data_IF_323829942649
#
_entry.id   IF_323829942649
#
_cell.length_a   1.000
_cell.length_b   1.000
_cell.length_c   1.000
_cell.angle_alpha   90.00
_cell.angle_beta   90.00
_cell.angle_gamma   90.00
#
_symmetry.space_group_name_H-M   'P 1'
#
loop_
_entity.id
_entity.type
_entity.pdbx_description
1 polymer ?
#
# COMPACT_ATOMS: atom_id res chain seq x y z
N UNK A 1 15.68 2.86 -11.10
CA UNK A 1 14.32 3.65 -10.55
C UNK A 1 14.00 3.38 -9.12
N UNK A 2 13.74 4.64 -8.99
CA UNK A 2 14.15 5.19 -7.22
C UNK A 2 12.68 4.06 -6.36
N UNK A 3 12.40 3.80 -5.45
CA UNK A 3 11.61 3.00 -4.72
C UNK A 3 10.29 3.89 -4.49
N UNK A 4 10.35 5.34 -4.92
CA UNK A 4 9.33 6.31 -4.59
C UNK A 4 8.58 6.03 -6.24
N UNK A 5 9.17 5.61 -7.14
CA UNK A 5 8.80 5.34 -8.86
C UNK A 5 8.29 4.40 -8.95
N UNK A 6 8.90 3.26 -8.25
CA UNK A 6 8.20 1.85 -8.14
C UNK A 6 6.61 1.72 -7.29
N UNK A 7 6.71 2.12 -6.49
CA UNK A 7 5.41 2.83 -5.38
C UNK A 7 4.59 3.32 -6.44
N UNK A 8 4.78 4.68 -7.27
CA UNK A 8 4.19 5.48 -8.03
C UNK A 8 3.58 4.63 -9.17
N UNK A 9 3.99 3.56 -10.01
CA UNK A 9 3.75 2.79 -11.00
C UNK A 9 3.13 2.02 -10.47
N UNK A 10 3.02 1.18 -9.15
CA UNK A 10 2.22 0.08 -8.61
C UNK A 10 0.70 0.62 -8.12
N UNK A 11 0.73 1.86 -7.62
CA UNK A 11 -0.39 2.89 -7.15
C UNK A 11 -1.82 2.96 -7.37
N UNK A 12 -1.90 2.77 -8.97
CA UNK A 12 -3.29 2.85 -9.74
C UNK A 12 -4.08 1.54 -9.27
N UNK A 13 -3.01 0.52 -8.99
CA UNK A 13 -3.34 -1.01 -8.86
C UNK A 13 -3.85 -1.21 -7.53
N UNK A 14 -3.25 -0.22 -5.95
CA UNK A 14 -3.23 -0.62 -5.27
C UNK A 14 -4.61 0.34 -4.88
N UNK A 15 -5.10 1.42 -5.79
CA UNK A 15 -6.13 1.94 -5.19
C UNK A 15 -7.05 1.17 -5.63
N UNK A 16 -7.22 0.25 -6.86
CA UNK A 16 -8.29 -0.33 -7.23
C UNK A 16 -8.75 -1.57 -6.45
N UNK A 17 -7.75 -2.16 -5.77
CA UNK A 17 -7.61 -3.17 -5.31
C UNK A 17 -8.46 -2.52 -3.38
N UNK A 18 -8.27 -1.44 -3.45
CA UNK A 18 -8.45 -1.05 -1.53
C UNK A 18 -9.77 -0.86 -2.38
N UNK A 19 -10.36 -0.13 -3.07
CA UNK A 19 -11.53 0.20 -3.21
C UNK A 19 -12.55 -0.61 -3.70
N UNK A 20 -12.05 -2.16 -4.34
CA UNK A 20 -12.66 -3.29 -4.46
C UNK A 20 -12.70 -3.67 -2.83
N UNK A 21 -11.98 -3.69 -2.04
CA UNK A 21 -11.89 -4.68 -0.82
C UNK A 21 -12.67 -4.01 0.80
N UNK A 22 -12.53 -2.64 0.22
CA UNK A 22 -13.33 -1.77 1.02
C UNK A 22 -15.03 -1.43 0.92
N UNK A 23 -14.97 -1.88 -0.33
CA UNK A 23 -16.39 -1.27 -1.49
C UNK A 23 -16.85 0.47 -1.30
N UNK A 24 -15.78 1.11 -0.72
CA UNK A 24 -15.99 2.73 -1.22
C UNK A 24 -14.48 3.05 -1.80
N UNK A 25 -14.80 4.60 -2.51
CA UNK A 25 -13.68 5.17 -3.02
C UNK A 25 -12.78 5.65 -1.77
N UNK A 26 -13.89 6.37 -0.96
CA UNK A 26 -13.10 7.30 0.54
C UNK A 26 -12.65 5.99 1.08
N UNK A 27 -13.30 5.19 1.79
CA UNK A 27 -12.16 4.22 2.93
C UNK A 27 -11.11 3.68 2.06
N UNK A 28 -11.33 2.93 0.49
CA UNK A 28 -9.96 2.85 0.16
C UNK A 28 -8.78 3.40 -0.11
N UNK A 29 -8.91 4.71 -0.81
CA UNK A 29 -7.95 6.01 -0.74
C UNK A 29 -7.91 6.17 0.95
N UNK A 30 -8.53 6.29 1.79
CA UNK A 30 -7.94 6.08 3.49
C UNK A 30 -6.84 5.25 3.65
N UNK A 31 -7.17 4.06 3.35
CA UNK A 31 -6.41 2.43 3.61
C UNK A 31 -5.08 2.47 2.64
N UNK A 32 -4.93 3.36 1.58
CA UNK A 32 -3.76 3.57 0.49
C UNK A 32 -2.76 4.71 0.86
N UNK A 33 -3.73 5.63 1.56
CA UNK A 33 -2.31 6.80 2.32
C UNK A 33 -2.26 6.44 3.64
N UNK A 34 -2.78 5.79 4.49
CA UNK A 34 -1.88 4.79 5.59
C UNK A 34 -0.88 4.13 5.25
N UNK A 35 -0.97 3.24 4.09
CA UNK A 35 0.14 1.94 3.28
C UNK A 35 0.99 3.32 3.14
N UNK A 36 1.45 4.45 2.24
CA UNK A 36 2.01 5.01 1.89
C UNK A 36 3.18 6.03 3.02
N UNK A 37 1.90 6.35 4.06
CA UNK A 37 2.32 6.91 5.35
C UNK A 37 3.51 5.98 6.53
N UNK A 38 2.97 4.84 5.83
CA UNK A 38 3.89 3.74 6.67
C UNK A 38 5.23 3.41 5.97
N UNK A 39 4.96 3.97 4.79
CA UNK A 39 5.99 3.29 3.96
C UNK A 39 7.25 4.72 4.21
N UNK A 40 6.75 5.74 4.60
CA UNK A 40 7.74 7.34 4.28
C UNK A 40 8.35 6.34 5.40
N UNK A 41 7.36 6.16 7.09
CA UNK A 41 8.23 6.04 8.30
C UNK A 41 9.11 4.75 8.32
N UNK A 42 8.87 4.21 7.69
CA UNK A 42 9.92 3.14 7.45
C UNK A 42 10.05 2.69 5.98
N UNK A 43 11.14 3.22 4.97
CA UNK A 43 11.53 3.02 3.81
C UNK A 43 11.97 1.29 3.79
N UNK A 44 13.13 0.82 5.06
CA UNK A 44 13.60 -0.46 4.43
C UNK A 44 12.43 -1.51 4.20
N UNK A 45 10.69 -1.41 4.38
CA UNK A 45 10.03 -1.83 4.20
C UNK A 45 10.11 -2.72 2.85
N UNK A 46 10.49 -1.88 1.83
CA UNK A 46 10.79 -1.62 0.29
C UNK A 46 11.79 -2.56 -0.01
N UNK A 47 13.04 -2.38 1.16
CA UNK A 47 14.04 -2.81 0.67
C UNK A 47 14.33 -4.21 0.77
N UNK A 48 13.54 -4.85 2.04
CA UNK A 48 13.90 -6.19 2.51
C UNK A 48 12.99 -6.90 1.67
N UNK A 49 12.47 -6.07 0.53
CA UNK A 49 11.33 -8.11 -0.55
C UNK A 49 12.32 -7.33 -1.79
N UNK A 50 12.25 -8.34 -2.52
CA UNK A 50 12.95 -8.18 -3.84
C UNK A 50 11.91 -8.05 -5.06
N UNK A 51 11.02 -7.86 -4.52
CA UNK A 51 9.34 -7.42 -5.50
C UNK A 51 8.87 -6.18 -4.69
N UNK A 52 9.03 -5.07 -5.37
CA UNK A 52 7.78 -3.80 -4.69
C UNK A 52 6.41 -4.05 -4.46
N UNK A 53 5.98 -4.54 -5.54
CA UNK A 53 4.65 -4.93 -5.44
C UNK A 53 4.00 -5.93 -4.43
N UNK A 54 4.98 -6.61 -3.77
CA UNK A 54 4.60 -8.04 -3.35
C UNK A 54 4.48 -6.77 -1.92
N UNK A 55 6.01 -6.13 -1.68
CA UNK A 55 6.10 -5.73 -0.70
C UNK A 55 4.98 -4.63 -0.28
N UNK A 56 4.28 -3.81 -1.27
CA UNK A 56 3.16 -2.74 -1.04
C UNK A 56 1.71 -3.70 -0.49
N UNK A 57 1.62 -4.75 -1.22
CA UNK A 57 0.22 -5.17 -1.02
C UNK A 57 0.15 -5.97 0.04
N UNK A 58 1.64 -6.19 0.85
CA UNK A 58 1.63 -6.67 2.05
C UNK A 58 1.23 -5.91 3.04
N UNK A 59 2.08 -4.97 2.90
CA UNK A 59 1.84 -3.55 4.11
C UNK A 59 0.50 -3.16 4.26
N UNK A 60 -0.37 -2.94 2.96
CA UNK A 60 -1.77 -2.73 2.89
C UNK A 60 -2.70 -3.71 3.30
N UNK A 61 -2.09 -5.15 3.35
CA UNK A 61 -3.05 -6.24 3.74
C UNK A 61 -2.94 -6.34 5.42
N UNK A 62 -1.44 -5.80 5.96
CA UNK A 62 -1.50 -5.75 7.22
C UNK A 62 -2.18 -4.63 7.93
N UNK A 63 -2.25 -3.29 7.45
CA UNK A 63 -3.01 -2.12 7.87
C UNK A 63 -4.05 -2.58 7.93
N UNK A 64 -5.05 -3.37 6.87
CA UNK A 64 -6.30 -3.68 6.78
C UNK A 64 -6.66 -4.76 8.06
N UNK A 65 -5.72 -5.77 8.31
CA UNK A 65 -6.05 -6.71 8.93
C UNK A 65 -6.37 -5.77 10.81
N UNK A 66 -5.01 -5.06 10.76
CA UNK A 66 -5.19 -4.08 12.34
C UNK A 66 -6.55 -3.15 12.61
N UNK A 67 -6.59 -2.75 11.29
CA UNK A 67 -7.69 -1.91 11.25
C UNK A 67 -9.04 -2.31 10.92
N UNK A 68 -9.49 -2.86 9.91
CA UNK A 68 -10.86 -3.64 9.97
C UNK A 68 -11.58 -4.78 10.49
N UNK A 69 -11.14 -4.26 11.72
CA UNK A 69 -12.04 -5.39 12.77
C UNK A 69 -13.51 -5.18 13.20
#
# INVERSE_FOLDING_TARGET
>A
MSSAQLVAHHLPYLRRYARALTGSQSSGDAYVAATLEAMIKEPNILDEEQNPKVALFRLFSAIWNSLAV
#
